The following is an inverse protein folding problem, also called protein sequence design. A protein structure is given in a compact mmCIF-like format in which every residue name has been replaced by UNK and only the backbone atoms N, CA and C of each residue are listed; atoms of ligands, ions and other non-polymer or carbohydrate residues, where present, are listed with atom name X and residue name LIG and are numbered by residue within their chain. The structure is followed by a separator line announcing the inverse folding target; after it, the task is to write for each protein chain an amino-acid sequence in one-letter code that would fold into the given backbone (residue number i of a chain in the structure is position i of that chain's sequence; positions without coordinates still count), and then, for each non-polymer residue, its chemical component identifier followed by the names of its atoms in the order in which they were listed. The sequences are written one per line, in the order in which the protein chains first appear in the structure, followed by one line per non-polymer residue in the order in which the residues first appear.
data_IF_095563607535
#
_entry.id   IF_095563607535
#
_cell.length_a   1.000
_cell.length_b   1.000
_cell.length_c   1.000
_cell.angle_alpha   90.00
_cell.angle_beta   90.00
_cell.angle_gamma   90.00
#
_symmetry.space_group_name_H-M   'P 1'
#
loop_
_entity.id
_entity.type
_entity.pdbx_description
1 polymer ?
#
# COMPACT_ATOMS: atom_id res chain seq x y z
N UNK A 1 17.97 -1.05 4.74
CA UNK A 1 16.93 -0.45 3.97
C UNK A 1 17.60 0.84 3.96
N UNK A 2 17.59 1.76 2.60
CA UNK A 2 17.88 2.79 1.98
C UNK A 2 16.45 3.35 2.13
N UNK A 3 16.03 5.31 2.24
CA UNK A 3 14.88 5.97 2.05
C UNK A 3 14.32 5.55 0.52
N UNK A 4 14.91 5.67 -0.40
CA UNK A 4 13.98 5.16 -1.65
C UNK A 4 14.20 3.44 -2.36
N UNK A 5 14.43 2.61 -1.36
CA UNK A 5 14.18 1.19 -1.39
C UNK A 5 13.20 1.27 -0.56
N UNK A 6 12.63 2.11 0.46
CA UNK A 6 10.89 2.22 1.12
C UNK A 6 9.98 2.78 0.02
N UNK A 7 10.73 3.97 -0.53
CA UNK A 7 9.91 4.68 -1.32
C UNK A 7 9.38 3.36 -2.36
N UNK A 8 10.06 2.48 -3.25
CA UNK A 8 10.27 2.06 -3.99
C UNK A 8 9.53 0.62 -3.67
N UNK A 9 9.32 -0.18 -2.25
CA UNK A 9 8.65 -0.92 -1.64
C UNK A 9 7.35 -0.64 -1.68
N UNK A 10 7.00 0.33 -1.24
CA UNK A 10 5.56 1.07 -1.33
C UNK A 10 5.02 1.10 -2.78
N UNK A 11 5.93 2.22 -3.77
CA UNK A 11 4.92 2.01 -5.04
C UNK A 11 5.00 0.69 -5.54
N UNK A 12 5.84 -0.37 -5.41
CA UNK A 12 5.53 -1.55 -6.26
C UNK A 12 4.56 -2.52 -5.00
N UNK A 13 4.31 -2.02 -3.85
CA UNK A 13 3.36 -3.17 -3.53
C UNK A 13 2.03 -2.41 -3.75
N UNK A 14 1.79 -1.11 -4.12
CA UNK A 14 0.45 -0.60 -4.29
C UNK A 14 0.69 -1.01 -5.89
N UNK A 15 1.56 -1.28 -7.08
CA UNK A 15 1.40 -1.15 -8.27
C UNK A 15 0.64 -2.70 -8.13
N UNK A 16 1.85 -3.80 -8.10
CA UNK A 16 0.99 -4.90 -7.62
C UNK A 16 -0.29 -5.43 -7.16
N UNK A 17 -0.89 -4.68 -6.69
CA UNK A 17 -2.27 -5.22 -6.33
C UNK A 17 -3.35 -4.59 -7.40
N UNK A 18 -3.05 -3.61 -8.47
CA UNK A 18 -3.65 -2.97 -9.40
C UNK A 18 -3.45 -3.92 -11.02
N UNK A 19 -3.74 -5.15 -11.35
CA UNK A 19 -3.77 -6.01 -12.17
C UNK A 19 -4.75 -5.27 -13.15
N UNK A 20 -4.46 -5.24 -14.57
CA UNK A 20 -4.97 -4.67 -15.57
C UNK A 20 -5.55 -2.98 -15.56
N UNK A 21 -5.26 -2.46 -14.21
CA UNK A 21 -5.58 -1.14 -14.23
C UNK A 21 -3.97 -0.19 -14.37
N UNK A 22 -2.92 -0.43 -15.65
CA UNK A 22 -1.60 0.29 -15.94
C UNK A 22 -2.38 1.71 -16.73
N UNK A 23 -2.67 2.76 -15.42
CA UNK A 23 -3.52 3.96 -16.74
C UNK A 23 -3.52 4.95 -15.37
N UNK A 24 -3.55 6.16 -15.78
CA UNK A 24 -3.57 7.28 -15.13
C UNK A 24 -4.02 7.52 -13.97
N UNK A 25 -4.98 6.79 -14.02
CA UNK A 25 -6.08 7.18 -12.63
C UNK A 25 -5.21 6.23 -11.49
N UNK A 26 -4.54 4.97 -11.64
CA UNK A 26 -3.83 4.18 -10.80
C UNK A 26 -2.53 5.03 -10.53
N UNK A 27 -1.97 5.98 -10.97
CA UNK A 27 -0.87 6.76 -10.72
C UNK A 27 -1.33 7.60 -10.18
N UNK A 28 -2.35 8.27 -10.03
CA UNK A 28 -2.98 9.46 -9.24
C UNK A 28 -3.07 8.86 -8.12
N UNK A 29 -3.88 8.02 -8.07
CA UNK A 29 -4.29 7.52 -6.74
C UNK A 29 -3.21 6.97 -5.59
N UNK A 30 -1.51 6.34 -6.45
CA UNK A 30 -0.66 6.30 -5.89
C UNK A 30 0.21 7.85 -4.95
N UNK A 31 -0.15 8.93 -6.21
CA UNK A 31 0.55 9.54 -5.74
C UNK A 31 -0.20 10.34 -4.08
N UNK A 32 -1.55 10.21 -4.21
CA UNK A 32 -2.80 10.81 -3.16
C UNK A 32 -2.01 9.85 -2.02
N UNK A 33 -1.53 8.58 -2.13
CA UNK A 33 -1.58 7.42 -1.13
C UNK A 33 0.01 8.05 -0.45
N UNK A 34 0.40 8.47 -1.20
CA UNK A 34 2.36 8.65 -1.09
C UNK A 34 2.01 9.80 -0.31
N UNK A 35 1.54 11.21 -0.68
CA UNK A 35 1.55 12.34 -0.21
C UNK A 35 1.25 11.88 1.85
N UNK A 36 0.37 11.40 1.96
CA UNK A 36 0.05 10.47 3.12
C UNK A 36 1.34 9.43 3.79
N UNK A 37 2.38 9.09 3.12
CA UNK A 37 3.58 8.57 3.27
C UNK A 37 4.96 9.42 3.49
N UNK A 38 4.60 10.85 3.68
CA UNK A 38 5.43 11.58 3.77
C UNK A 38 6.20 11.57 2.10
N UNK A 39 6.37 11.16 0.80
CA UNK A 39 6.70 10.90 -0.23
C UNK A 39 5.97 12.31 -0.81
N UNK A 40 6.40 13.22 -1.53
CA UNK A 40 6.12 14.39 -2.38
C UNK A 40 6.11 13.63 -3.53
N UNK A 41 5.05 14.23 -4.54
CA UNK A 41 4.62 13.51 -5.59
C UNK A 41 5.91 13.61 -6.69
N UNK A 42 6.69 14.57 -6.33
CA UNK A 42 7.82 14.69 -7.18
C UNK A 42 8.71 13.76 -7.03
N UNK A 43 8.80 12.87 -5.85
CA UNK A 43 9.55 11.48 -5.29
C UNK A 43 9.17 10.69 -5.84
N UNK A 44 7.82 10.24 -5.91
CA UNK A 44 6.89 9.17 -6.77
C UNK A 44 7.12 9.65 -8.30
N UNK A 45 7.55 10.04 -9.04
CA UNK A 45 7.30 10.40 -10.20
C UNK A 45 8.70 10.01 -10.58
N UNK A 46 9.41 10.38 -9.98
CA UNK A 46 10.87 10.61 -10.09
C UNK A 46 11.98 9.24 -9.94
N UNK A 47 10.91 8.40 -8.76
CA UNK A 47 11.34 6.75 -8.83
C UNK A 47 10.40 6.07 -9.64
N UNK A 48 9.08 6.07 -10.09
CA UNK A 48 8.53 5.61 -11.95
C UNK A 48 8.94 5.88 -12.58
N UNK A 49 9.74 6.98 -13.19
CA UNK A 49 10.55 7.23 -14.12
C UNK A 49 11.50 6.33 -14.22
N UNK A 50 12.56 6.42 -13.06
CA UNK A 50 13.68 5.40 -12.60
C UNK A 50 13.15 3.87 -13.04
N UNK A 51 12.21 3.72 -12.80
CA UNK A 51 11.76 2.01 -12.88
C UNK A 51 11.06 1.68 -14.09
N UNK A 52 10.69 2.35 -14.54
CA UNK A 52 9.79 2.70 -15.95
C UNK A 52 10.72 1.24 -16.96
N UNK A 53 9.73 1.04 -18.33
CA UNK A 53 10.26 0.11 -19.30
C UNK A 53 11.82 0.63 -20.10
N UNK A 54 12.05 1.90 -19.88
CA UNK A 54 13.14 2.33 -21.12
C UNK A 54 14.73 2.87 -19.74
N UNK A 55 14.30 2.52 -18.42
CA UNK A 55 15.05 2.98 -17.60
C UNK A 55 15.74 1.41 -16.75
N UNK A 56 14.93 1.20 -15.55
CA UNK A 56 15.68 0.32 -15.08
C UNK A 56 14.55 -0.89 -15.50
N UNK A 57 13.60 -0.92 -16.11
CA UNK A 57 12.72 -2.16 -16.75
C UNK A 57 12.04 -2.73 -15.59
N UNK A 58 11.59 -2.31 -13.95
CA UNK A 58 11.03 -2.69 -12.84
C UNK A 58 9.63 -2.74 -13.73
N UNK A 59 9.11 -1.41 -14.17
CA UNK A 59 8.18 -1.79 -14.71
C UNK A 59 7.42 -2.16 -16.76
N UNK A 60 6.28 -2.06 -16.71
CA UNK A 60 5.99 -2.11 -17.73
C UNK A 60 5.54 -0.90 -18.46
N UNK A 61 5.62 -0.14 -17.75
CA UNK A 61 4.92 1.59 -18.41
C UNK A 61 6.67 2.28 -18.45
N UNK A 62 6.10 3.12 -19.32
CA UNK A 62 6.90 3.89 -19.60
C UNK A 62 6.81 5.65 -19.38
N UNK A 63 7.11 6.52 -18.75
CA UNK A 63 7.18 7.84 -18.53
C UNK A 63 7.35 8.98 -18.94
N UNK A 64 6.52 9.87 -19.20
CA UNK A 64 6.97 10.76 -19.94
C UNK A 64 6.53 12.31 -19.11
N UNK A 65 7.75 12.79 -18.45
CA UNK A 65 7.56 13.48 -17.58
C UNK A 65 7.87 14.96 -17.72
N UNK A 66 6.59 16.10 -18.12
CA UNK A 66 6.36 16.97 -18.25
C UNK A 66 5.95 17.71 -17.05
N UNK A 67 6.76 18.83 -16.60
CA UNK A 67 7.22 19.19 -14.99
C UNK A 67 5.27 19.87 -15.25
N UNK A 68 4.72 20.12 -15.84
CA UNK A 68 3.60 21.22 -15.85
C UNK A 68 2.19 21.03 -15.62
N UNK A 69 1.75 19.90 -16.45
CA UNK A 69 0.15 19.54 -16.43
C UNK A 69 -0.15 18.26 -17.15
N UNK A 70 0.40 17.21 -16.25
CA UNK A 70 -0.14 15.35 -16.43
C UNK A 70 0.28 14.78 -17.67
N UNK A 71 1.40 14.10 -17.25
CA UNK A 71 2.13 12.91 -17.52
C UNK A 71 1.53 12.21 -18.63
N UNK A 72 1.96 11.78 -20.08
CA UNK A 72 1.45 11.49 -20.81
C UNK A 72 1.99 9.87 -20.71
N UNK A 73 1.15 8.97 -19.53
CA UNK A 73 1.59 8.20 -19.13
C UNK A 73 2.13 6.33 -19.57
N UNK A 74 1.04 6.28 -20.55
CA UNK A 74 0.63 4.86 -20.96
C UNK A 74 0.72 4.68 -22.84
N UNK A 75 1.97 4.26 -22.93
CA UNK A 75 2.21 3.99 -24.13
C UNK A 75 2.49 2.43 -23.85
N UNK A 76 1.42 2.00 -23.60
CA UNK A 76 1.71 -0.10 -23.51
C UNK A 76 0.38 -0.47 -22.99
N UNK A 77 -0.36 -1.51 -24.13
CA UNK A 77 -1.64 -2.30 -23.88
C UNK A 77 -1.12 -3.49 -23.08
N UNK A 78 -0.11 -2.96 -21.43
CA UNK A 78 -0.29 -3.96 -20.87
C UNK A 78 -1.01 -4.13 -19.86
N UNK A 79 -0.99 -5.49 -19.00
CA UNK A 79 -2.17 -5.88 -18.35
C UNK A 79 -1.62 -5.76 -16.98
N UNK A 80 -0.15 -6.13 -16.79
CA UNK A 80 0.42 -5.97 -15.26
C UNK A 80 1.18 -4.40 -15.27
N UNK A 81 1.77 -4.24 -14.06
CA UNK A 81 3.04 -2.94 -13.89
C UNK A 81 4.14 -3.61 -14.08
N UNK A 82 4.24 -4.87 -13.37
CA UNK A 82 5.63 -5.38 -13.10
C UNK A 82 6.08 -6.38 -14.23
N UNK A 83 7.53 -5.98 -14.70
CA UNK A 83 7.87 -6.60 -15.55
C UNK A 83 8.39 -8.38 -14.75
N UNK A 84 8.98 -9.03 -15.03
CA UNK A 84 9.47 -10.32 -14.46
C UNK A 84 10.75 -10.18 -13.54
N UNK A 85 11.64 -9.15 -14.15
CA UNK A 85 12.59 -8.49 -13.34
C UNK A 85 11.94 -7.92 -12.31
N UNK A 86 11.21 -7.40 -12.41
CA UNK A 86 9.94 -6.16 -11.36
C UNK A 86 9.51 -6.95 -10.07
N UNK A 87 8.98 -7.95 -10.38
CA UNK A 87 8.71 -8.85 -9.92
C UNK A 87 9.67 -9.63 -8.62
N UNK A 88 10.60 -10.17 -9.43
CA UNK A 88 12.06 -10.75 -8.88
C UNK A 88 12.84 -9.34 -7.65
N UNK A 89 13.03 -8.14 -8.42
CA UNK A 89 13.37 -7.03 -7.43
C UNK A 89 12.01 -6.87 -5.93
N UNK A 90 10.84 -6.87 -6.56
CA UNK A 90 10.00 -6.52 -5.36
C UNK A 90 10.03 -7.44 -4.28
N UNK A 91 10.51 -8.82 -4.50
CA UNK A 91 10.50 -9.72 -3.92
C UNK A 91 11.83 -9.64 -2.65
N UNK A 92 12.63 -9.51 -3.79
CA UNK A 92 14.15 -9.00 -2.81
C UNK A 92 13.83 -8.34 -2.18
N UNK A 93 13.30 -6.72 -1.96
CA UNK A 93 13.36 -5.73 -1.40
C UNK A 93 12.46 -6.08 -0.39
N UNK A 94 10.56 -7.08 -0.43
CA UNK A 94 10.33 -8.03 0.41
C UNK A 94 11.29 -8.80 1.60
N UNK A 95 11.72 -9.33 0.87
CA UNK A 95 13.27 -10.09 1.62
C UNK A 95 14.15 -9.57 2.68
N UNK A 96 14.56 -8.24 2.27
CA UNK A 96 15.76 -7.53 2.72
C UNK A 96 14.74 -7.06 4.02
N UNK A 97 13.76 -6.74 4.02
CA UNK A 97 12.80 -5.96 5.12
C UNK A 97 12.78 -7.35 6.35
N UNK A 98 13.01 -8.62 6.02
CA UNK A 98 12.98 -9.64 7.19
C UNK A 98 14.07 -10.39 7.38
N UNK A 99 15.25 -10.07 6.53
CA UNK A 99 16.35 -9.90 7.38
C UNK A 99 17.22 -8.88 8.98
N UNK A 100 17.34 -9.56 10.16
CA UNK A 100 17.69 -8.91 11.45
C UNK A 100 16.78 -8.34 11.61
N UNK A 101 15.72 -9.40 13.29
CA UNK A 101 15.50 -8.53 14.21
C UNK A 101 15.51 -9.63 15.26
N UNK A 102 16.74 -9.99 15.65
CA UNK A 102 17.48 -10.70 16.98
C UNK A 102 16.41 -9.50 17.75
N UNK A 103 15.78 -9.57 19.04
CA UNK A 103 14.51 -8.85 20.50
C UNK A 103 15.71 -8.05 20.61
N UNK A 104 16.44 -6.75 20.32
CA UNK A 104 16.88 -5.75 21.28
C UNK A 104 16.14 -4.77 21.45
N UNK A 105 14.57 -5.05 22.71
CA UNK A 105 14.04 -4.42 23.49
C UNK A 105 14.86 -2.87 24.02
N UNK A 106 15.03 -2.23 23.24
CA UNK A 106 15.17 -0.52 23.61
C UNK A 106 14.15 0.40 22.92
N UNK A 107 13.61 1.17 23.99
CA UNK A 107 12.55 1.79 24.13
C UNK A 107 12.29 3.16 22.83
N UNK A 108 11.67 3.00 21.79
CA UNK A 108 11.39 3.84 20.95
C UNK A 108 10.18 3.67 19.85
N UNK A 109 9.09 4.60 20.59
CA UNK A 109 7.82 4.39 20.75
C UNK A 109 6.63 4.50 19.44
N UNK A 110 8.13 5.04 17.77
CA UNK A 110 6.93 5.28 17.09
C UNK A 110 7.28 4.50 15.73
N UNK A 111 7.37 3.20 15.88
CA UNK A 111 8.32 2.42 14.64
C UNK A 111 7.69 0.83 14.91
N UNK A 112 7.44 0.78 15.90
CA UNK A 112 6.76 -0.91 16.20
C UNK A 112 5.53 -1.37 15.67
N UNK A 113 4.47 -0.25 15.67
CA UNK A 113 2.89 -0.38 14.97
C UNK A 113 2.65 -1.02 13.39
N UNK A 114 3.77 -0.53 12.99
CA UNK A 114 3.85 -0.92 11.32
C UNK A 114 3.91 -2.29 11.12
N UNK A 115 5.35 -3.31 11.84
CA UNK A 115 5.16 -4.61 11.33
C UNK A 115 4.27 -5.33 12.42
N UNK A 116 3.33 -4.86 13.77
CA UNK A 116 2.37 -5.77 14.82
C UNK A 116 1.38 -6.17 13.75
N UNK A 117 1.02 -5.11 13.24
CA UNK A 117 -0.52 -5.53 12.51
C UNK A 117 -0.52 -6.01 10.92
N UNK A 118 0.74 -6.05 10.08
CA UNK A 118 1.57 -6.76 9.43
C UNK A 118 0.74 -8.54 9.01
N UNK A 119 0.65 -9.12 10.35
CA UNK A 119 0.65 -10.62 10.57
C UNK A 119 -1.23 -10.78 10.52
N UNK A 120 -1.69 -9.28 10.71
CA UNK A 120 -3.38 -9.31 11.03
C UNK A 120 -4.16 -9.26 9.77
N UNK A 121 -3.46 -8.29 9.02
CA UNK A 121 -3.30 -7.63 7.48
C UNK A 121 -3.03 -8.87 6.48
N UNK A 122 -1.37 -10.02 6.91
CA UNK A 122 -1.72 -11.15 5.91
C UNK A 122 -2.82 -11.84 6.05
N UNK A 123 -3.11 -12.53 7.29
CA UNK A 123 -4.63 -13.20 7.63
C UNK A 123 -5.79 -13.10 7.05
N UNK A 124 -5.84 -11.88 7.05
CA UNK A 124 -7.15 -11.50 6.14
C UNK A 124 -6.50 -11.26 4.81
N UNK A 125 -5.66 -11.23 4.09
CA UNK A 125 -5.46 -11.39 2.68
C UNK A 125 -5.60 -12.82 2.36
N UNK A 126 -5.80 -13.27 3.51
CA UNK A 126 -5.71 -14.82 3.40
C UNK A 126 -7.07 -15.27 3.35
N UNK A 127 -8.13 -14.34 3.90
CA UNK A 127 -9.23 -15.18 3.85
C UNK A 127 -9.92 -14.80 2.05
N UNK A 128 -8.63 -13.90 1.12
CA UNK A 128 -9.27 -14.23 -0.20
C UNK A 128 -9.69 -15.80 -0.69
N UNK A 129 -8.98 -16.68 -0.42
CA UNK A 129 -9.20 -18.20 -0.40
C UNK A 129 -10.45 -18.45 -0.08
N UNK A 130 -11.39 -17.76 0.51
CA UNK A 130 -12.45 -18.42 1.03
C UNK A 130 -13.96 -17.45 0.47
N UNK A 131 -13.27 -16.22 -0.45
CA UNK A 131 -14.25 -15.66 -1.02
C UNK A 131 -15.00 -16.59 -2.08
N UNK A 132 -16.31 -16.25 -2.14
CA UNK A 132 -17.06 -16.70 -2.86
C UNK A 132 -16.80 -16.26 -4.72
N UNK A 133 -16.60 -14.70 -4.74
CA UNK A 133 -16.51 -14.20 -6.15
C UNK A 133 -14.95 -13.56 -5.97
N UNK A 134 -14.41 -13.29 -7.59
CA UNK A 134 -13.34 -12.79 -7.94
C UNK A 134 -13.33 -11.16 -7.84
N UNK A 135 -14.44 -10.69 -7.97
CA UNK A 135 -14.79 -9.45 -7.15
C UNK A 135 -14.53 -8.77 -5.69
N UNK A 136 -14.93 -9.93 -4.93
CA UNK A 136 -15.12 -10.09 -3.41
C UNK A 136 -12.94 -10.24 -3.20
N UNK A 137 -12.66 -10.87 -4.03
CA UNK A 137 -10.94 -10.85 -4.06
C UNK A 137 -10.32 -9.54 -4.46
N UNK A 138 -10.93 -8.87 -5.48
CA UNK A 138 -9.96 -7.81 -5.77
C UNK A 138 -10.56 -6.71 -4.32
N UNK A 139 -11.35 -6.74 -4.00
CA UNK A 139 -12.40 -5.63 -2.78
C UNK A 139 -11.84 -5.81 -1.65
N UNK A 140 -11.25 -7.01 -1.06
CA UNK A 140 -10.33 -7.50 -0.27
C UNK A 140 -9.08 -6.78 -0.22
N UNK A 141 -8.51 -6.85 -1.41
CA UNK A 141 -7.40 -6.81 -1.69
C UNK A 141 -7.16 -4.81 -1.38
N UNK A 142 -7.76 -4.12 -2.20
CA UNK A 142 -7.87 -3.11 -1.80
C UNK A 142 -8.63 -2.88 -0.35
N UNK A 143 -9.50 -2.99 0.26
CA UNK A 143 -9.56 -3.27 1.77
C UNK A 143 -8.59 -3.17 2.99
N UNK A 144 -7.53 -4.13 2.33
CA UNK A 144 -6.47 -4.44 3.32
C UNK A 144 -5.41 -3.69 3.18
N UNK A 145 -5.40 -3.21 1.66
CA UNK A 145 -4.35 -2.08 1.45
C UNK A 145 -4.64 -0.73 1.84
N UNK A 146 -5.95 -0.35 1.90
CA UNK A 146 -6.34 1.32 2.38
C UNK A 146 -6.34 0.80 4.44
N UNK A 147 -6.85 -0.22 5.10
CA UNK A 147 -6.28 -0.75 6.32
C UNK A 147 -4.69 -0.46 6.89
N UNK A 148 -3.57 -1.16 5.89
CA UNK A 148 -2.58 -1.41 6.17
C UNK A 148 -2.34 0.83 6.00
N UNK A 149 -2.61 1.27 5.48
CA UNK A 149 -2.42 2.80 5.11
C UNK A 149 -2.82 3.43 6.15
N UNK A 150 -4.06 3.44 7.14
CA UNK A 150 -4.46 3.84 7.99
C UNK A 150 -4.00 3.38 9.50
N UNK A 151 -3.17 2.02 9.50
CA UNK A 151 -1.95 2.05 10.65
C UNK A 151 -1.17 2.27 10.48
N UNK A 152 -0.34 2.98 9.15
CA UNK A 152 0.37 3.13 8.96
C UNK A 152 0.62 4.88 8.90
N UNK A 153 -0.66 5.29 8.75
CA UNK A 153 -0.24 6.81 8.84
C UNK A 153 -0.52 7.21 10.16
N UNK A 154 0.54 8.70 9.92
CA UNK A 154 0.74 8.91 11.71
C UNK A 154 -0.48 10.26 11.18
N UNK A 155 -1.57 10.39 11.06
CA UNK A 155 -2.32 11.50 10.48
C UNK A 155 -3.40 11.44 10.74
N UNK A 156 -4.10 12.27 11.89
CA UNK A 156 -5.57 11.58 12.29
C UNK A 156 -6.89 11.12 11.20
N UNK A 157 -7.30 10.31 11.84
CA UNK A 157 -7.85 9.23 11.05
C UNK A 157 -9.31 10.16 10.47
N UNK A 158 -9.97 10.43 9.40
CA UNK A 158 -10.45 10.61 8.75
C UNK A 158 -11.62 10.13 8.33
N UNK A 159 -12.86 10.66 8.78
CA UNK A 159 -14.41 10.12 9.08
C UNK A 159 -15.04 9.23 7.90
N UNK A 160 -14.60 8.33 7.90
CA UNK A 160 -15.51 7.62 6.59
C UNK A 160 -14.71 7.30 5.97
N UNK A 161 -13.09 7.14 6.19
CA UNK A 161 -12.49 6.78 5.17
C UNK A 161 -12.35 5.43 4.19
N UNK A 162 -13.45 4.03 5.35
CA UNK A 162 -14.00 2.97 4.75
C UNK A 162 -15.11 2.81 4.61
N UNK A 163 -15.80 3.87 4.41
CA UNK A 163 -16.99 3.39 4.12
C UNK A 163 -17.75 2.71 3.02
N UNK A 164 -16.70 3.27 1.83
CA UNK A 164 -16.74 2.28 -0.09
C UNK A 164 -16.87 1.23 1.17
N UNK A 165 -15.90 0.20 1.60
CA UNK A 165 -16.07 -0.76 2.03
C UNK A 165 -17.24 -1.67 3.07
N UNK A 166 -18.29 -0.90 3.32
CA UNK A 166 -19.09 -0.99 4.02
C UNK A 166 -20.23 -2.21 3.94
N UNK A 167 -20.54 -2.72 2.08
CA UNK A 167 -21.59 -3.48 1.59
C UNK A 167 -20.55 -4.62 1.72
N UNK A 168 -19.13 -4.17 1.33
CA UNK A 168 -17.94 -5.86 1.39
C UNK A 168 -18.26 -6.51 2.48
N UNK A 169 -17.80 -5.75 3.75
CA UNK A 169 -17.54 -5.83 5.66
C UNK A 169 -18.92 -6.54 5.76
N UNK A 170 -19.92 -5.75 5.37
CA UNK A 170 -21.29 -6.26 5.99
C UNK A 170 -21.43 -7.91 5.32
N UNK A 171 -21.22 -7.71 4.00
CA UNK A 171 -21.73 -9.06 3.44
C UNK A 171 -20.48 -10.48 3.73
N UNK A 172 -19.20 -10.20 3.86
CA UNK A 172 -18.54 -11.44 4.64
C UNK A 172 -18.32 -10.99 5.97
N UNK A 173 -18.75 -10.94 6.85
CA UNK A 173 -18.32 -10.08 8.08
C UNK A 173 -17.98 -11.44 8.83
N UNK A 174 -17.93 -12.36 8.87
CA UNK A 174 -18.03 -13.80 9.56
C UNK A 174 -16.57 -14.24 9.37
N UNK A 175 -16.64 -14.10 7.64
CA UNK A 175 -14.81 -14.26 7.04
C UNK A 175 -13.79 -13.51 7.34
N UNK A 176 -14.08 -12.03 7.78
CA UNK A 176 -13.29 -11.12 8.04
C UNK A 176 -13.04 -10.42 9.28
N UNK A 177 -14.46 -10.51 10.58
CA UNK A 177 -14.08 -10.39 11.57
C UNK A 177 -13.39 -11.02 12.35
N UNK A 178 -12.49 -11.77 12.35
CA UNK A 178 -11.59 -12.16 13.48
C UNK A 178 -10.20 -11.64 13.11
N UNK A 179 -9.62 -12.03 11.63
CA UNK A 179 -8.62 -10.81 11.34
C UNK A 179 -8.80 -9.64 11.25
N UNK A 180 -9.95 -8.31 10.83
CA UNK A 180 -10.37 -7.22 11.38
C UNK A 180 -10.30 -6.80 12.74
N UNK A 181 -10.61 -7.35 13.56
CA UNK A 181 -11.25 -7.21 15.41
C UNK A 181 -9.58 -6.70 15.95
N UNK A 182 -8.26 -6.98 16.01
CA UNK A 182 -7.05 -6.13 16.05
C UNK A 182 -7.17 -4.66 15.34
N UNK A 183 -7.50 -5.25 14.15
CA UNK A 183 -6.71 -3.57 13.38
C UNK A 183 -7.64 -3.07 13.84
N UNK A 184 -9.42 -2.92 13.84
CA UNK A 184 -10.14 -1.69 13.85
C UNK A 184 -9.97 -1.41 15.73
N UNK A 185 -9.94 -2.09 16.83
CA UNK A 185 -9.40 -1.84 17.96
C UNK A 185 -8.67 -0.74 18.02
N UNK A 186 -7.23 -1.07 17.38
CA UNK A 186 -6.47 0.01 16.87
C UNK A 186 -6.65 1.16 16.40
N UNK A 187 -7.67 1.12 15.14
CA UNK A 187 -7.38 2.48 14.58
C UNK A 187 -9.14 3.48 15.45
N UNK A 188 -9.45 2.35 16.08
CA UNK A 188 -10.62 2.70 17.25
C UNK A 188 -9.85 3.62 17.99
N UNK A 189 -9.03 3.17 18.64
CA UNK A 189 -7.93 3.53 19.67
C UNK A 189 -7.16 4.69 19.29
N UNK A 190 -6.64 4.82 18.30
CA UNK A 190 -6.39 6.28 17.86
C UNK A 190 -7.59 7.12 17.66
N UNK A 191 -8.58 6.64 17.18
CA UNK A 191 -9.88 7.80 17.03
C UNK A 191 -10.43 7.77 18.06
N UNK A 192 -10.36 7.34 19.31
CA UNK A 192 -11.42 7.63 19.98
C UNK A 192 -9.87 8.07 21.45
N UNK A 193 -8.89 8.28 21.52
CA UNK A 193 -7.58 8.14 22.49
C UNK A 193 -6.30 9.08 21.62
N UNK A 194 -6.53 9.46 20.76
CA UNK A 194 -5.42 10.19 19.96
C UNK A 194 -5.39 11.84 20.82
N UNK A 195 -4.27 11.78 21.61
CA UNK A 195 -3.68 12.75 22.27
C UNK A 195 -3.69 13.88 21.07
N UNK A 196 -4.29 15.24 20.76
CA UNK A 196 -3.99 16.46 20.67
C UNK A 196 -2.33 16.66 21.17
N UNK A 197 -1.28 16.57 20.52
CA UNK A 197 -0.01 17.00 20.80
C UNK A 197 0.10 18.53 19.92
N UNK A 198 -0.62 19.77 20.45
CA UNK A 198 -0.96 20.88 19.94
C UNK A 198 -0.04 21.21 21.23
N UNK A 199 1.86 21.58 20.10
CA UNK A 199 2.36 21.94 20.95
C UNK A 199 3.67 22.55 19.81
#
# INVERSE_FOLDING_TARGET
MSQNDKMREFILSYLETQPNQVNLATVRKLIGYGTNNDYGAPDILKQLLAMDQNHEAILTATFDVDFVDGVKLFNNKATRWLTAKGTKYFQNLKHGSVGQSTIHLSANNEKHTTQKYDGYLSQLISAKNVMQTESDQVTLQEFSLDLRHLLTDNKKLERGALNKFSPFVQRNWQELSTPMTPIFMELSRRFLFDKDYDA
#
